data_IF_083656192373
#
_entry.id   IF_083656192373
#
_cell.length_a   1.000
_cell.length_b   1.000
_cell.length_c   1.000
_cell.angle_alpha   90.00
_cell.angle_beta   90.00
_cell.angle_gamma   90.00
#
_symmetry.space_group_name_H-M   'P 1'
#
loop_
_entity.id
_entity.type
_entity.pdbx_description
1 polymer ?
#
# COMPACT_ATOMS: atom_id res chain seq x y z
N UNK A 1 -24.80 24.60 4.64
CA UNK A 1 -23.85 23.68 4.25
C UNK A 1 -23.71 21.78 4.48
N UNK A 2 -23.09 21.33 3.42
CA UNK A 2 -23.19 19.80 3.49
C UNK A 2 -22.01 19.18 4.20
N UNK A 3 -22.37 19.18 5.62
CA UNK A 3 -20.93 18.49 6.38
C UNK A 3 -21.07 16.95 5.62
N UNK A 4 -19.65 16.76 4.67
CA UNK A 4 -18.82 15.97 4.24
C UNK A 4 -18.51 14.15 5.08
N UNK A 5 -19.87 14.11 4.92
CA UNK A 5 -19.73 12.26 5.54
C UNK A 5 -18.48 11.72 5.19
N UNK A 6 -17.37 11.45 6.17
CA UNK A 6 -15.90 11.30 6.65
C UNK A 6 -15.20 10.90 5.17
N UNK A 7 -14.67 11.67 4.41
CA UNK A 7 -13.78 10.86 3.37
C UNK A 7 -12.92 10.06 3.97
N UNK A 8 -13.31 9.03 3.89
CA UNK A 8 -11.77 7.91 3.88
C UNK A 8 -10.71 7.90 2.64
N UNK A 9 -9.68 8.67 3.27
CA UNK A 9 -8.41 8.81 2.63
C UNK A 9 -7.59 8.32 2.07
N UNK A 10 -7.14 7.45 1.62
CA UNK A 10 -6.32 6.82 1.43
C UNK A 10 -4.28 7.60 1.39
N UNK A 11 -3.38 7.79 2.71
CA UNK A 11 -2.22 8.14 2.48
C UNK A 11 -0.89 7.04 1.86
N UNK A 12 -1.60 6.27 2.15
CA UNK A 12 -0.73 4.77 2.22
C UNK A 12 -1.68 3.45 1.25
N UNK A 13 -0.80 2.89 0.32
CA UNK A 13 -1.85 1.27 0.33
C UNK A 13 -1.01 0.48 -0.17
N UNK A 14 -0.67 -0.54 -0.01
CA UNK A 14 0.27 -1.82 -0.20
C UNK A 14 -0.81 -3.13 -0.79
N UNK A 15 -0.09 -4.10 -1.84
CA UNK A 15 -0.61 -4.95 -2.31
C UNK A 15 0.36 -6.35 -1.65
N UNK A 16 0.22 -7.11 -0.84
CA UNK A 16 0.81 -7.87 -0.15
C UNK A 16 0.04 -9.61 -0.75
N UNK A 17 0.76 -10.23 -1.56
CA UNK A 17 0.35 -11.65 -1.62
C UNK A 17 0.86 -12.54 -0.37
N UNK A 18 -0.32 -13.20 -0.27
CA UNK A 18 -0.18 -14.14 0.99
C UNK A 18 0.81 -15.19 0.86
N UNK A 19 1.36 -15.92 -0.56
CA UNK A 19 2.10 -16.70 -0.84
C UNK A 19 3.43 -16.28 -0.22
N UNK A 20 3.59 -14.87 -1.17
CA UNK A 20 5.18 -13.98 -0.76
C UNK A 20 4.81 -13.80 0.67
N UNK A 21 4.36 -13.11 1.99
CA UNK A 21 4.63 -12.85 2.90
C UNK A 21 4.55 -14.12 4.02
N UNK A 22 4.27 -15.69 3.25
CA UNK A 22 4.37 -16.61 4.17
C UNK A 22 5.94 -17.23 3.62
N UNK A 23 6.46 -16.94 2.75
CA UNK A 23 7.76 -17.20 2.40
C UNK A 23 8.99 -16.29 2.85
N UNK A 24 8.60 -15.39 3.35
CA UNK A 24 9.98 -14.39 4.08
C UNK A 24 9.75 -14.67 5.08
N UNK A 25 10.94 -15.00 5.41
CA UNK A 25 12.23 -15.13 6.45
C UNK A 25 11.95 -13.92 7.92
N UNK A 26 11.05 -13.22 8.37
CA UNK A 26 11.11 -12.27 9.50
C UNK A 26 11.89 -12.23 10.61
N UNK A 27 13.18 -13.11 10.51
CA UNK A 27 14.17 -12.78 11.39
C UNK A 27 14.73 -12.30 10.28
N UNK A 28 15.16 -12.36 9.26
CA UNK A 28 16.44 -11.77 8.18
C UNK A 28 15.61 -10.66 7.52
N UNK A 29 14.57 -10.45 7.65
CA UNK A 29 13.71 -8.98 6.80
C UNK A 29 14.68 -7.46 7.35
N UNK A 30 15.07 -7.48 6.04
CA UNK A 30 15.72 -6.09 6.24
C UNK A 30 14.40 -4.81 5.95
N UNK A 31 13.88 -4.25 6.71
CA UNK A 31 12.86 -3.24 6.42
C UNK A 31 13.40 -2.55 5.39
N UNK A 32 14.36 -2.26 4.76
CA UNK A 32 14.77 -1.22 3.91
C UNK A 32 14.39 -1.80 2.32
N UNK A 33 14.57 -3.34 2.63
CA UNK A 33 14.62 -4.12 1.79
C UNK A 33 12.70 -4.73 1.33
N UNK A 34 12.38 -4.60 2.42
CA UNK A 34 10.52 -4.87 2.50
C UNK A 34 10.05 -4.24 1.72
N UNK A 35 10.27 -2.57 1.54
CA UNK A 35 9.54 -1.66 0.75
C UNK A 35 9.15 -1.91 -0.89
N UNK A 36 10.61 -2.66 -1.44
CA UNK A 36 10.99 -2.93 -2.78
C UNK A 36 10.11 -3.80 -3.42
N UNK A 37 10.23 -4.90 -2.07
CA UNK A 37 9.59 -6.57 -2.63
C UNK A 37 7.69 -6.22 -2.86
N UNK A 38 7.14 -5.11 -2.41
CA UNK A 38 5.76 -4.62 -2.55
C UNK A 38 5.38 -3.76 -3.08
N UNK A 39 4.32 -3.69 -4.32
CA UNK A 39 3.75 -2.91 -5.14
C UNK A 39 2.85 -2.18 -4.13
N UNK A 40 3.18 -1.19 -3.86
CA UNK A 40 3.39 -0.01 -2.84
C UNK A 40 2.66 1.68 -3.66
N UNK A 41 1.83 1.99 -2.87
CA UNK A 41 1.52 3.72 -3.67
C UNK A 41 1.34 5.08 -2.23
N UNK A 42 2.58 5.86 -2.02
CA UNK A 42 2.91 6.36 -1.53
C UNK A 42 3.28 7.83 -1.98
N UNK A 43 2.91 9.19 -1.83
CA UNK A 43 3.24 10.24 -2.71
C UNK A 43 3.80 11.10 -1.40
N UNK A 44 5.02 11.11 -1.00
CA UNK A 44 5.75 12.07 0.06
C UNK A 44 6.45 13.00 -0.84
N UNK A 45 5.93 14.63 -0.55
CA UNK A 45 6.20 15.29 -0.60
C UNK A 45 7.35 16.45 0.01
N UNK A 46 8.75 16.48 -0.17
CA UNK A 46 9.44 17.56 0.94
C UNK A 46 8.63 18.51 1.56
N UNK A 47 7.81 19.19 0.82
CA UNK A 47 7.31 20.45 1.45
C UNK A 47 5.90 20.27 1.61
N UNK A 48 5.13 19.62 1.07
CA UNK A 48 3.86 19.13 1.62
C UNK A 48 2.87 17.97 2.37
N UNK A 49 3.91 17.12 2.67
CA UNK A 49 4.00 16.10 3.51
C UNK A 49 3.29 15.09 3.04
N UNK A 50 2.47 14.09 3.42
CA UNK A 50 1.87 12.73 2.76
C UNK A 50 0.59 13.68 2.10
N UNK A 51 0.24 13.19 0.61
CA UNK A 51 -0.56 13.14 -0.31
C UNK A 51 -1.54 12.07 -0.55
N UNK A 52 -2.84 12.02 -0.65
CA UNK A 52 -4.00 11.04 -0.59
C UNK A 52 -2.92 10.32 -2.36
N UNK A 53 -3.29 9.21 -1.95
CA UNK A 53 -3.18 7.96 -2.81
C UNK A 53 -4.49 6.95 -3.36
N UNK A 54 -4.56 6.83 -4.43
CA UNK A 54 -5.33 5.66 -5.28
C UNK A 54 -5.35 4.43 -4.18
N UNK A 55 -6.57 3.79 -3.74
CA UNK A 55 -6.08 2.30 -3.05
C UNK A 55 -5.82 1.26 -4.53
N UNK A 56 -4.26 0.33 -4.04
CA UNK A 56 -4.70 -0.57 -4.50
C UNK A 56 -5.62 -1.90 -4.99
N UNK A 57 -6.47 -1.76 -6.37
CA UNK A 57 -6.75 -3.19 -6.35
C UNK A 57 -6.61 -4.17 -6.52
N UNK A 58 -7.09 -5.17 -5.98
CA UNK A 58 -6.99 -6.43 -6.35
C UNK A 58 -7.12 -7.01 -7.64
N UNK A 59 -5.64 -7.37 -8.59
CA UNK A 59 -6.35 -7.86 -9.84
C UNK A 59 -7.28 -8.63 -9.99
N UNK A 60 -8.00 -8.94 -10.38
CA UNK A 60 -9.26 -10.00 -10.45
C UNK A 60 -8.27 -11.00 -11.67
N UNK A 61 -7.35 -11.45 -10.99
CA UNK A 61 -6.54 -12.96 -11.65
C UNK A 61 -8.00 -13.47 -12.21
N UNK A 62 -7.97 -13.62 -14.04
CA UNK A 62 -9.09 -14.36 -13.88
C UNK A 62 -9.46 -15.82 -13.87
N UNK A 63 -10.25 -15.65 -13.03
CA UNK A 63 -10.56 -17.46 -12.47
C UNK A 63 -10.89 -17.94 -13.99
N UNK A 64 -10.71 -19.17 -14.76
CA UNK A 64 -10.31 -19.80 -15.54
C UNK A 64 -10.24 -19.68 -16.59
#
# INVERSE_FOLDING_TARGET
MNFLLGVKVAIFSVKIDKTTLNSLNFNTIDCSESMVNFEHKINFKKTKGLEFVSKLEKNQENTF
#
